data_IF_467509496927
#
_entry.id   IF_467509496927
#
_cell.length_a   1.000
_cell.length_b   1.000
_cell.length_c   1.000
_cell.angle_alpha   90.00
_cell.angle_beta   90.00
_cell.angle_gamma   90.00
#
_symmetry.space_group_name_H-M   'P 1'
#
loop_
_entity.id
_entity.type
_entity.pdbx_description
1 polymer ?
#
# COMPACT_ATOMS: atom_id res chain seq x y z
N UNK A 1 26.20 -37.66 -22.64
CA UNK A 1 27.38 -36.60 -24.19
C UNK A 1 28.44 -37.30 -22.89
N UNK A 2 29.63 -37.65 -23.74
CA UNK A 2 30.69 -38.17 -23.44
C UNK A 2 31.75 -36.69 -23.31
N UNK A 3 32.05 -37.15 -22.11
CA UNK A 3 33.24 -35.79 -21.06
C UNK A 3 34.66 -35.70 -21.98
N UNK A 4 34.98 -34.69 -21.39
CA UNK A 4 36.76 -35.11 -22.24
C UNK A 4 37.24 -36.13 -21.71
N UNK A 5 37.30 -36.65 -20.44
CA UNK A 5 37.65 -37.58 -19.79
C UNK A 5 37.50 -39.03 -20.20
N UNK A 6 36.24 -38.88 -21.04
CA UNK A 6 35.48 -40.22 -21.67
C UNK A 6 34.71 -40.88 -21.02
N UNK A 7 34.13 -40.22 -19.78
CA UNK A 7 32.87 -40.64 -19.11
C UNK A 7 31.70 -40.15 -19.59
N UNK A 8 30.48 -40.75 -19.44
CA UNK A 8 29.54 -40.05 -19.45
C UNK A 8 28.50 -39.37 -18.72
N UNK A 9 28.53 -38.24 -19.09
CA UNK A 9 27.67 -37.26 -18.36
C UNK A 9 25.90 -37.08 -19.32
N UNK A 10 24.88 -37.09 -18.14
CA UNK A 10 23.36 -36.71 -18.41
C UNK A 10 23.36 -35.19 -18.96
N UNK A 11 22.92 -35.28 -20.34
CA UNK A 11 22.55 -34.18 -21.27
C UNK A 11 21.03 -33.77 -20.37
N UNK A 12 20.32 -34.82 -20.78
CA UNK A 12 18.49 -34.69 -21.12
C UNK A 12 18.37 -35.87 -20.22
N UNK A 13 17.45 -35.79 -19.80
CA UNK A 13 16.34 -36.95 -18.72
C UNK A 13 17.01 -37.22 -17.10
N UNK A 14 17.47 -36.33 -16.25
CA UNK A 14 17.95 -36.14 -14.99
C UNK A 14 17.09 -37.32 -14.33
N UNK A 15 15.23 -36.88 -14.27
CA UNK A 15 14.70 -37.06 -13.65
C UNK A 15 14.68 -38.48 -13.72
N UNK A 16 14.56 -39.33 -15.05
CA UNK A 16 14.39 -40.82 -15.40
C UNK A 16 15.86 -41.26 -15.05
N UNK A 17 16.66 -41.02 -15.03
CA UNK A 17 18.22 -41.29 -14.67
C UNK A 17 18.10 -41.57 -12.92
N UNK A 18 17.31 -40.24 -12.15
CA UNK A 18 17.90 -40.59 -10.45
C UNK A 18 16.25 -41.85 -10.32
N UNK A 19 14.93 -41.54 -11.12
CA UNK A 19 14.47 -42.64 -11.33
C UNK A 19 14.56 -44.42 -11.11
N UNK A 20 16.05 -44.70 -12.41
CA UNK A 20 16.13 -45.28 -12.02
C UNK A 20 17.44 -45.76 -11.50
N UNK A 21 17.90 -45.10 -10.62
CA UNK A 21 18.76 -45.21 -9.65
C UNK A 21 18.41 -45.58 -7.99
N UNK A 22 16.85 -45.02 -8.00
CA UNK A 22 15.97 -45.26 -6.95
C UNK A 22 15.34 -46.51 -6.43
N UNK A 23 15.10 -47.08 -8.47
CA UNK A 23 14.56 -47.68 -8.60
C UNK A 23 15.65 -49.33 -8.45
N UNK A 24 16.77 -49.05 -8.08
CA UNK A 24 18.00 -50.27 -7.82
C UNK A 24 18.23 -50.58 -9.71
N UNK A 25 18.03 -50.01 -10.75
CA UNK A 25 17.62 -50.63 -11.63
C UNK A 25 19.81 -50.97 -12.41
N UNK A 26 20.26 -51.73 -12.33
CA UNK A 26 21.47 -52.47 -13.15
C UNK A 26 22.72 -51.80 -13.80
N UNK A 27 20.93 -51.48 -15.51
CA UNK A 27 21.21 -50.81 -16.05
C UNK A 27 20.55 -49.43 -16.69
N UNK A 28 20.99 -49.13 -17.35
CA UNK A 28 19.40 -47.21 -18.30
C UNK A 28 20.27 -47.14 -19.33
N UNK A 29 18.94 -47.67 -20.34
CA UNK A 29 19.21 -47.15 -21.87
C UNK A 29 19.56 -45.72 -21.96
N UNK A 30 20.26 -45.67 -22.64
CA UNK A 30 21.14 -43.89 -22.79
C UNK A 30 21.58 -44.14 -24.35
N UNK A 31 21.11 -42.62 -24.87
CA UNK A 31 21.43 -42.06 -26.13
C UNK A 31 22.96 -41.09 -26.12
N UNK A 32 23.83 -41.74 -26.92
CA UNK A 32 25.08 -40.75 -26.76
C UNK A 32 25.01 -39.55 -27.97
N UNK A 33 24.18 -38.28 -28.05
CA UNK A 33 24.18 -37.17 -29.06
C UNK A 33 25.37 -37.07 -29.43
N UNK A 34 26.31 -36.60 -28.62
CA UNK A 34 27.53 -35.72 -29.09
C UNK A 34 28.93 -35.87 -27.95
N UNK A 35 29.75 -35.01 -28.18
CA UNK A 35 31.15 -34.95 -27.60
C UNK A 35 30.53 -33.44 -26.71
N UNK A 36 31.40 -33.39 -24.97
CA UNK A 36 31.67 -31.97 -24.27
C UNK A 36 32.28 -31.06 -25.05
N UNK A 37 31.42 -30.38 -25.48
CA UNK A 37 31.25 -28.67 -26.11
C UNK A 37 32.10 -28.08 -24.43
N UNK A 38 33.16 -27.30 -24.37
CA UNK A 38 33.64 -27.05 -23.45
C UNK A 38 33.47 -25.56 -23.57
N UNK A 39 33.59 -24.82 -22.35
CA UNK A 39 33.57 -23.00 -22.06
C UNK A 39 31.97 -22.43 -21.84
N UNK A 40 31.91 -21.43 -21.68
CA UNK A 40 30.84 -20.69 -20.76
C UNK A 40 29.41 -20.74 -22.04
N UNK A 41 29.96 -20.34 -23.03
CA UNK A 41 28.96 -20.62 -24.38
C UNK A 41 28.17 -22.02 -24.76
N UNK A 42 29.10 -23.01 -24.46
CA UNK A 42 28.68 -24.37 -24.26
C UNK A 42 27.43 -24.76 -22.87
N UNK A 43 27.99 -24.25 -21.86
CA UNK A 43 27.06 -24.05 -20.62
C UNK A 43 25.90 -22.99 -20.98
N UNK A 44 25.60 -22.36 -21.69
CA UNK A 44 25.00 -21.26 -21.49
C UNK A 44 23.82 -22.01 -22.57
N UNK A 45 24.28 -22.94 -23.62
CA UNK A 45 23.71 -23.54 -24.22
C UNK A 45 22.76 -24.56 -23.75
N UNK A 46 23.46 -24.99 -23.08
CA UNK A 46 23.13 -26.60 -22.50
C UNK A 46 21.42 -26.14 -21.44
N UNK A 47 21.70 -24.97 -20.58
CA UNK A 47 21.01 -24.36 -19.72
C UNK A 47 19.65 -23.97 -20.41
N UNK A 48 19.82 -23.11 -21.72
CA UNK A 48 19.08 -23.15 -22.65
C UNK A 48 18.33 -24.39 -22.85
N UNK A 49 18.90 -24.75 -23.31
CA UNK A 49 18.67 -26.56 -24.06
C UNK A 49 17.50 -27.12 -23.15
N UNK A 50 17.90 -27.30 -21.92
CA UNK A 50 16.84 -27.49 -20.56
C UNK A 50 16.18 -27.26 -19.79
N UNK A 51 16.19 -25.85 -20.02
CA UNK A 51 14.81 -25.01 -19.83
C UNK A 51 13.61 -24.99 -21.31
N UNK A 52 13.81 -25.18 -22.31
CA UNK A 52 13.10 -25.27 -22.98
C UNK A 52 12.11 -26.76 -23.00
N UNK A 53 13.20 -27.72 -23.03
CA UNK A 53 12.79 -29.13 -22.49
C UNK A 53 11.78 -29.41 -21.65
N UNK A 54 12.16 -28.69 -20.06
CA UNK A 54 11.10 -28.92 -18.73
C UNK A 54 9.68 -27.87 -19.01
N UNK A 55 10.07 -26.77 -19.91
CA UNK A 55 9.14 -26.11 -20.12
C UNK A 55 7.99 -26.85 -20.81
N UNK A 56 8.17 -27.73 -21.97
CA UNK A 56 7.43 -28.45 -22.74
C UNK A 56 7.03 -30.05 -22.17
N UNK A 57 7.02 -29.93 -20.81
CA UNK A 57 6.91 -31.40 -19.80
C UNK A 57 6.38 -30.91 -18.35
N UNK A 58 6.83 -31.21 -17.90
CA UNK A 58 6.58 -30.89 -16.09
C UNK A 58 7.35 -29.73 -16.02
N UNK A 59 6.64 -28.39 -15.96
CA UNK A 59 7.29 -27.28 -15.54
C UNK A 59 8.07 -27.23 -14.40
N UNK A 60 9.26 -26.25 -14.62
CA UNK A 60 9.92 -25.91 -13.72
C UNK A 60 9.69 -25.71 -11.98
N UNK A 61 9.86 -25.78 -11.31
CA UNK A 61 9.46 -25.25 -9.98
C UNK A 61 10.24 -23.68 -9.72
N UNK A 62 9.64 -22.78 -9.23
CA UNK A 62 10.04 -21.47 -8.96
C UNK A 62 11.71 -21.70 -8.16
N UNK A 63 11.89 -22.16 -7.55
CA UNK A 63 13.56 -22.52 -7.13
C UNK A 63 14.07 -22.64 -8.33
N UNK A 64 14.19 -23.96 -9.45
CA UNK A 64 14.94 -24.41 -10.20
C UNK A 64 14.64 -22.89 -11.23
N UNK A 65 13.69 -22.20 -11.49
CA UNK A 65 13.56 -21.31 -12.49
C UNK A 65 14.53 -20.00 -11.89
N UNK A 66 14.56 -19.88 -10.65
CA UNK A 66 15.75 -18.78 -10.36
C UNK A 66 16.95 -19.04 -10.56
N UNK A 67 17.55 -20.89 -9.92
CA UNK A 67 18.43 -20.90 -10.52
C UNK A 67 19.51 -21.14 -11.74
N UNK A 68 18.62 -21.68 -12.81
CA UNK A 68 18.40 -21.59 -14.26
C UNK A 68 18.95 -19.88 -14.84
N UNK A 69 18.05 -18.89 -14.44
CA UNK A 69 18.42 -17.55 -14.81
C UNK A 69 19.11 -17.14 -13.93
N UNK A 70 19.76 -17.46 -12.86
CA UNK A 70 20.98 -16.69 -12.47
C UNK A 70 22.47 -17.42 -12.50
N UNK A 71 22.21 -18.68 -13.32
CA UNK A 71 23.94 -18.95 -13.70
C UNK A 71 23.83 -18.80 -15.04
N UNK A 72 22.84 -18.02 -15.91
CA UNK A 72 22.82 -17.44 -17.10
C UNK A 72 23.17 -16.21 -16.84
N UNK A 73 22.86 -15.69 -16.23
CA UNK A 73 23.69 -14.53 -15.91
C UNK A 73 25.20 -14.46 -15.14
N UNK A 74 25.52 -15.44 -14.36
CA UNK A 74 26.96 -15.45 -13.84
C UNK A 74 27.82 -15.96 -15.30
N UNK A 75 27.29 -16.39 -16.76
CA UNK A 75 27.69 -16.85 -17.66
C UNK A 75 27.93 -15.24 -18.45
N UNK A 76 27.33 -13.92 -17.54
CA UNK A 76 28.02 -12.84 -18.50
C UNK A 76 26.46 -12.39 -19.23
N UNK A 77 25.56 -13.45 -19.57
CA UNK A 77 24.04 -13.18 -20.17
C UNK A 77 23.59 -12.40 -19.57
N UNK A 78 22.93 -10.90 -20.72
CA UNK A 78 22.47 -9.74 -20.15
C UNK A 78 20.80 -10.11 -19.78
N UNK A 79 20.08 -9.75 -18.97
CA UNK A 79 18.61 -10.03 -18.91
C UNK A 79 17.97 -9.70 -19.73
N UNK A 80 17.88 -8.86 -20.58
CA UNK A 80 17.16 -8.93 -21.96
C UNK A 80 17.45 -9.90 -22.79
N UNK A 81 18.88 -11.10 -22.95
CA UNK A 81 19.24 -11.76 -23.86
C UNK A 81 18.47 -12.94 -23.10
N UNK A 82 18.54 -13.16 -21.88
CA UNK A 82 17.88 -14.14 -20.84
C UNK A 82 16.54 -14.48 -21.40
N UNK A 83 15.52 -13.19 -21.20
CA UNK A 83 13.93 -12.91 -21.92
C UNK A 83 13.82 -13.81 -23.12
N UNK A 84 14.69 -13.05 -24.47
CA UNK A 84 14.64 -13.35 -25.58
C UNK A 84 14.74 -15.15 -25.59
N UNK A 85 16.20 -15.69 -25.03
CA UNK A 85 16.59 -16.95 -25.38
C UNK A 85 15.83 -17.96 -24.66
N UNK A 86 15.09 -17.88 -23.55
CA UNK A 86 14.23 -18.26 -22.19
C UNK A 86 12.83 -18.43 -22.86
N UNK A 87 11.99 -17.47 -23.55
CA UNK A 87 11.26 -16.91 -23.47
C UNK A 87 10.23 -15.97 -22.54
N UNK A 88 10.75 -15.96 -21.73
CA UNK A 88 10.26 -16.00 -20.03
C UNK A 88 10.15 -14.23 -20.55
N UNK A 89 9.38 -13.51 -19.60
CA UNK A 89 8.92 -12.11 -19.71
C UNK A 89 9.98 -11.12 -19.20
N UNK A 90 10.49 -10.32 -18.97
CA UNK A 90 11.69 -9.40 -18.60
C UNK A 90 11.22 -9.01 -17.17
N UNK A 91 10.17 -8.99 -16.90
CA UNK A 91 9.58 -9.18 -15.11
C UNK A 91 10.17 -9.86 -14.53
N UNK A 92 9.68 -11.51 -15.18
CA UNK A 92 9.89 -12.40 -14.26
C UNK A 92 11.62 -12.90 -14.52
N UNK A 93 12.46 -12.28 -15.30
CA UNK A 93 13.46 -12.51 -15.13
C UNK A 93 14.29 -11.51 -14.36
N UNK A 94 13.60 -10.81 -14.01
CA UNK A 94 14.67 -9.34 -13.07
C UNK A 94 13.23 -9.61 -11.83
N UNK A 95 12.26 -10.64 -11.86
CA UNK A 95 12.11 -10.89 -10.25
C UNK A 95 13.30 -11.85 -10.19
N UNK A 96 13.61 -12.96 -10.84
CA UNK A 96 13.96 -13.93 -10.55
C UNK A 96 15.81 -13.81 -10.28
N UNK A 97 16.10 -12.98 -10.74
CA UNK A 97 17.19 -11.88 -10.56
C UNK A 97 17.11 -11.40 -8.73
N UNK A 98 16.48 -10.85 -8.72
CA UNK A 98 15.90 -10.50 -7.65
C UNK A 98 16.31 -11.21 -6.01
N UNK A 99 15.37 -12.62 -6.59
CA UNK A 99 15.14 -13.51 -5.72
C UNK A 99 16.66 -14.22 -5.81
N UNK A 100 17.38 -14.44 -6.61
CA UNK A 100 19.08 -15.03 -6.58
C UNK A 100 19.89 -14.16 -5.93
N UNK A 101 19.80 -12.56 -5.87
CA UNK A 101 20.23 -11.87 -4.82
C UNK A 101 20.09 -12.06 -3.43
N UNK A 102 18.85 -12.70 -3.14
CA UNK A 102 18.97 -13.02 -1.28
C UNK A 102 18.87 -14.45 -1.33
N UNK A 103 19.74 -14.84 -0.29
CA UNK A 103 20.00 -16.18 0.61
C UNK A 103 18.24 -15.94 1.12
N UNK A 104 18.00 -16.05 1.64
CA UNK A 104 16.96 -15.66 2.23
C UNK A 104 15.65 -15.83 1.26
N UNK A 105 15.42 -15.26 0.14
CA UNK A 105 14.02 -15.27 -0.94
C UNK A 105 14.92 -16.58 -1.21
N UNK A 106 16.07 -17.25 -1.84
CA UNK A 106 15.89 -18.22 -2.03
C UNK A 106 15.47 -19.41 -1.13
N UNK A 107 15.78 -19.71 0.05
CA UNK A 107 15.92 -20.88 0.16
C UNK A 107 14.14 -20.92 0.76
N UNK A 108 13.74 -19.28 0.70
CA UNK A 108 12.11 -19.50 0.61
C UNK A 108 10.92 -20.18 -0.13
N UNK A 109 11.74 -19.61 -1.58
CA UNK A 109 11.16 -20.40 -2.45
C UNK A 109 11.51 -22.05 -2.58
N UNK A 110 12.86 -22.27 -1.99
CA UNK A 110 12.78 -24.21 -1.89
C UNK A 110 11.84 -24.68 -0.97
N UNK A 111 11.96 -23.91 0.16
CA UNK A 111 11.06 -24.21 1.83
C UNK A 111 9.64 -24.48 1.28
N UNK A 112 8.99 -23.48 0.88
CA UNK A 112 7.61 -22.85 0.07
C UNK A 112 7.28 -23.10 -1.30
N UNK A 113 6.91 -23.85 -1.77
CA UNK A 113 6.47 -24.28 -2.75
C UNK A 113 5.10 -23.85 -3.33
N UNK A 114 4.16 -23.15 -2.65
CA UNK A 114 3.00 -22.76 -3.26
C UNK A 114 3.52 -20.73 -3.30
N UNK A 115 4.56 -20.59 -2.83
CA UNK A 115 5.38 -19.26 -3.61
C UNK A 115 5.41 -19.02 -4.91
N UNK A 116 5.17 -18.22 -5.90
CA UNK A 116 5.17 -17.72 -7.34
C UNK A 116 6.37 -17.45 -7.06
N UNK A 117 7.12 -16.94 -8.25
CA UNK A 117 7.82 -15.92 -8.53
C UNK A 117 8.34 -14.62 -8.27
N UNK A 118 6.80 -13.91 -8.12
CA UNK A 118 6.83 -12.36 -7.82
C UNK A 118 6.62 -11.62 -5.99
N UNK A 119 6.06 -12.84 -5.05
CA UNK A 119 5.90 -13.10 -4.37
C UNK A 119 7.80 -13.78 -3.81
N UNK A 120 8.07 -14.51 -3.67
CA UNK A 120 9.17 -14.47 -3.63
C UNK A 120 10.61 -12.85 -3.92
N UNK A 121 10.06 -12.75 -4.94
CA UNK A 121 11.15 -11.17 -5.16
C UNK A 121 10.70 -10.65 -4.27
N UNK A 122 9.03 -10.30 -4.13
CA UNK A 122 8.54 -9.85 -3.02
C UNK A 122 9.25 -9.57 -1.39
N UNK A 123 9.70 -11.11 -0.90
CA UNK A 123 10.31 -11.68 0.27
C UNK A 123 11.76 -11.09 0.13
N UNK A 124 12.29 -10.90 -1.26
CA UNK A 124 13.58 -10.40 -0.93
C UNK A 124 14.01 -8.73 -0.54
N UNK A 125 12.71 -8.13 -0.96
CA UNK A 125 12.88 -6.76 -0.63
C UNK A 125 13.05 -6.60 0.66
N UNK A 126 12.61 -7.47 1.56
CA UNK A 126 12.45 -7.84 3.07
C UNK A 126 13.44 -8.75 3.98
N UNK A 127 14.81 -8.87 3.13
CA UNK A 127 15.58 -9.78 3.49
C UNK A 127 16.16 -9.55 5.11
N UNK A 128 16.19 -8.42 5.11
CA UNK A 128 16.79 -7.43 6.83
C UNK A 128 15.63 -7.45 7.69
N UNK A 129 14.12 -7.97 7.56
CA UNK A 129 13.45 -8.21 8.45
C UNK A 129 12.70 -9.47 8.59
N UNK A 130 13.65 -10.38 8.90
CA UNK A 130 12.86 -11.97 9.53
C UNK A 130 11.37 -11.89 9.75
N UNK A 131 10.74 -11.08 10.66
CA UNK A 131 8.92 -11.07 11.00
C UNK A 131 8.55 -10.95 9.78
N UNK A 132 8.67 -9.77 9.33
CA UNK A 132 8.30 -9.02 7.48
C UNK A 132 8.30 -10.35 6.96
N UNK A 133 9.25 -11.03 6.76
CA UNK A 133 9.45 -12.35 5.80
C UNK A 133 8.16 -13.38 6.24
N UNK A 134 8.33 -14.09 7.31
CA UNK A 134 7.61 -14.44 8.25
C UNK A 134 5.80 -14.05 8.18
N UNK A 135 5.82 -13.41 8.00
CA UNK A 135 4.16 -12.65 7.46
C UNK A 135 4.13 -12.60 6.34
N UNK A 136 4.87 -12.11 5.54
CA UNK A 136 4.76 -12.34 3.98
C UNK A 136 4.20 -13.82 3.91
N UNK A 137 5.25 -14.70 4.18
CA UNK A 137 4.89 -16.23 4.01
C UNK A 137 3.74 -16.71 4.23
N UNK A 138 3.27 -16.57 5.68
CA UNK A 138 1.95 -16.77 6.16
C UNK A 138 0.58 -16.33 5.19
N UNK A 139 0.91 -14.78 4.98
CA UNK A 139 -0.39 -14.13 4.37
C UNK A 139 -0.47 -14.64 2.64
N UNK A 140 0.86 -15.30 2.20
CA UNK A 140 0.60 -15.91 0.73
C UNK A 140 -0.23 -17.43 0.80
N UNK A 141 -0.46 -17.89 1.73
CA UNK A 141 -1.43 -19.12 2.26
C UNK A 141 -2.86 -18.40 2.34
N UNK A 142 -2.85 -16.90 2.81
CA UNK A 142 -4.81 -16.86 3.09
C UNK A 142 -5.23 -15.94 1.89
N UNK A 143 -3.80 -15.94 0.64
CA UNK A 143 -4.23 -14.97 -0.45
C UNK A 143 -4.31 -13.44 0.02
N UNK A 144 -3.47 -12.96 1.43
CA UNK A 144 -3.49 -11.67 1.92
C UNK A 144 -1.98 -11.20 1.44
N UNK A 145 -1.35 -11.50 0.69
CA UNK A 145 0.17 -11.29 0.41
C UNK A 145 0.14 -10.34 0.24
N UNK A 146 -0.49 -9.84 -1.04
CA UNK A 146 -0.38 -8.26 -1.59
C UNK A 146 -0.75 -7.29 -0.65
N UNK A 147 -1.75 -7.35 0.18
CA UNK A 147 -2.21 -6.21 1.32
C UNK A 147 -1.04 -6.52 2.51
N UNK A 148 -0.81 -7.72 2.69
CA UNK A 148 0.27 -7.57 3.69
C UNK A 148 1.82 -6.96 3.44
N UNK A 149 2.22 -7.02 2.21
CA UNK A 149 3.52 -6.86 1.51
C UNK A 149 3.07 -4.90 1.62
N UNK A 150 2.03 -4.47 0.82
CA UNK A 150 1.91 -3.23 1.09
C UNK A 150 1.77 -2.62 1.99
N UNK A 151 1.40 -3.10 3.02
CA UNK A 151 0.82 -2.36 4.54
C UNK A 151 2.71 -2.12 5.08
N UNK A 152 3.59 -3.62 4.28
CA UNK A 152 4.85 -3.91 5.39
C UNK A 152 5.76 -2.48 4.27
N UNK A 153 5.84 -2.41 3.04
CA UNK A 153 6.14 -1.29 2.34
C UNK A 153 5.63 0.11 2.80
N UNK A 154 4.69 0.29 3.03
CA UNK A 154 3.85 1.74 3.61
C UNK A 154 4.63 2.00 5.66
N UNK A 155 4.41 1.00 6.20
CA UNK A 155 5.21 1.20 7.84
C UNK A 155 7.20 1.27 6.99
N UNK A 156 7.91 0.87 6.21
CA UNK A 156 8.99 0.97 5.66
C UNK A 156 8.90 2.51 5.63
N UNK A 157 8.30 2.83 4.66
CA UNK A 157 8.56 4.12 4.20
C UNK A 157 7.86 5.00 5.56
N UNK A 158 6.77 4.74 5.86
CA UNK A 158 6.91 5.71 7.16
C UNK A 158 7.89 5.86 8.42
N UNK A 159 8.51 4.45 8.88
CA UNK A 159 9.62 4.55 9.07
C UNK A 159 11.13 5.61 8.86
N UNK A 160 11.38 5.04 7.68
CA UNK A 160 12.68 6.19 6.68
C UNK A 160 11.76 7.66 6.72
N UNK A 161 11.00 7.92 6.36
CA UNK A 161 10.66 9.12 6.76
C UNK A 161 10.74 10.01 7.89
N UNK A 162 10.12 9.08 9.30
CA UNK A 162 10.39 9.55 10.31
C UNK A 162 11.45 9.70 10.78
N UNK A 163 12.65 9.01 10.55
CA UNK A 163 14.16 8.67 10.72
C UNK A 163 14.41 10.10 10.34
N UNK A 164 13.80 10.91 8.70
CA UNK A 164 14.54 11.25 7.79
C UNK A 164 14.46 12.88 8.37
N UNK A 165 12.90 12.92 9.11
CA UNK A 165 12.65 14.78 9.97
C UNK A 165 13.44 14.60 10.52
N UNK A 166 13.66 13.58 11.53
CA UNK A 166 14.13 13.26 13.08
C UNK A 166 15.78 13.93 13.02
N UNK A 167 16.83 13.55 12.07
CA UNK A 167 17.70 13.55 11.55
C UNK A 167 17.95 15.09 10.93
N UNK A 168 16.92 15.63 10.42
CA UNK A 168 17.21 17.03 9.82
C UNK A 168 16.90 17.80 11.06
N UNK A 169 15.49 17.57 12.02
CA UNK A 169 15.94 17.87 13.38
C UNK A 169 17.10 17.80 14.34
N UNK A 170 18.00 17.27 14.31
CA UNK A 170 19.06 16.84 15.53
C UNK A 170 20.24 17.85 14.67
N UNK A 171 20.56 17.57 13.52
CA UNK A 171 21.28 18.28 12.27
C UNK A 171 21.24 20.24 12.34
N UNK A 172 19.80 20.29 13.08
CA UNK A 172 19.57 21.71 12.80
C UNK A 172 19.78 22.16 14.53
N UNK A 173 20.29 21.28 15.57
CA UNK A 173 20.57 21.47 16.95
C UNK A 173 19.43 21.29 17.49
N UNK A 174 18.28 20.57 17.40
CA UNK A 174 17.19 20.25 18.16
C UNK A 174 17.36 19.27 18.63
N UNK A 175 16.87 19.33 19.80
CA UNK A 175 16.55 18.17 20.55
C UNK A 175 15.72 17.02 20.10
N UNK A 176 15.38 16.15 20.14
CA UNK A 176 14.47 14.91 19.48
C UNK A 176 14.14 14.05 20.60
N UNK A 177 13.20 14.49 21.07
CA UNK A 177 11.92 13.59 22.20
C UNK A 177 11.07 12.36 21.38
N UNK A 178 11.02 11.39 22.17
CA UNK A 178 9.78 10.70 22.21
C UNK A 178 8.53 11.65 22.61
N UNK A 179 7.28 11.33 21.86
CA UNK A 179 6.30 11.58 21.36
C UNK A 179 6.07 12.07 23.13
N UNK A 180 5.26 12.96 23.94
CA UNK A 180 5.08 13.19 25.06
C UNK A 180 3.97 12.17 25.57
N UNK A 181 3.47 11.54 26.48
CA UNK A 181 2.81 10.53 26.97
C UNK A 181 1.67 11.22 27.83
N UNK A 182 0.94 11.25 28.73
CA UNK A 182 -0.29 11.77 29.60
C UNK A 182 0.85 11.98 30.87
N UNK A 183 0.70 13.16 31.35
CA UNK A 183 1.85 13.13 32.61
C UNK A 183 3.01 13.65 32.50
N UNK A 184 3.20 13.96 31.01
CA UNK A 184 4.87 14.39 30.89
C UNK A 184 4.76 15.94 31.23
N UNK A 185 5.63 16.71 31.41
CA UNK A 185 6.02 17.94 31.09
C UNK A 185 6.15 18.29 30.01
N UNK A 186 6.71 17.98 29.01
CA UNK A 186 6.75 18.56 27.77
C UNK A 186 5.36 19.25 27.08
N UNK A 187 5.37 20.04 26.45
CA UNK A 187 4.21 20.47 25.76
C UNK A 187 4.36 21.36 24.80
N UNK A 188 3.34 21.19 24.04
CA UNK A 188 3.34 21.38 22.70
C UNK A 188 3.37 22.82 22.39
N UNK A 189 4.02 23.93 21.77
CA UNK A 189 4.64 24.98 21.70
C UNK A 189 3.14 26.05 21.31
N UNK A 190 1.92 25.37 20.69
CA UNK A 190 0.95 25.72 20.33
C UNK A 190 -0.06 26.33 21.59
N UNK A 191 0.70 25.65 22.91
CA UNK A 191 -0.32 25.61 23.75
C UNK A 191 0.27 26.85 24.60
N UNK A 192 1.18 27.07 24.09
CA UNK A 192 2.53 28.27 25.34
C UNK A 192 1.83 29.57 24.74
N UNK A 193 2.38 30.47 25.33
CA UNK A 193 2.51 32.06 25.46
C UNK A 193 4.03 32.34 25.98
N UNK A 194 4.66 33.36 25.73
CA UNK A 194 5.49 34.17 26.52
C UNK A 194 4.63 34.69 27.73
N UNK A 195 5.62 35.77 28.43
CA UNK A 195 5.12 36.80 29.90
C UNK A 195 4.14 37.67 29.34
N UNK A 196 4.19 37.67 27.60
CA UNK A 196 3.71 39.13 27.08
C UNK A 196 2.35 38.46 26.48
N UNK A 197 1.87 37.36 26.69
CA UNK A 197 0.42 36.76 25.80
C UNK A 197 0.71 36.45 24.46
N UNK A 198 2.09 36.21 24.03
CA UNK A 198 2.31 35.74 22.88
C UNK A 198 2.66 34.79 22.74
N UNK A 199 2.02 33.49 21.35
CA UNK A 199 2.16 32.34 21.13
C UNK A 199 3.62 32.36 20.92
N UNK A 200 4.08 31.14 21.42
CA UNK A 200 5.23 30.58 21.01
C UNK A 200 5.20 30.00 19.86
N UNK A 201 6.38 30.13 18.95
CA UNK A 201 6.61 29.22 17.57
C UNK A 201 7.77 28.65 17.73
N UNK A 202 7.92 27.61 17.10
CA UNK A 202 9.30 26.91 16.62
C UNK A 202 10.70 28.31 16.79
N UNK A 203 10.46 29.44 16.00
CA UNK A 203 11.75 30.58 15.86
C UNK A 203 11.72 30.94 17.19
N UNK A 204 10.32 31.66 17.74
CA UNK A 204 10.65 32.97 18.77
C UNK A 204 10.76 31.52 20.36
N UNK A 205 10.85 30.27 19.89
CA UNK A 205 11.13 29.55 21.16
C UNK A 205 12.46 28.96 21.21
N UNK A 206 13.41 29.12 20.31
CA UNK A 206 14.67 28.56 19.73
C UNK A 206 15.75 28.94 20.81
N UNK A 207 15.64 29.58 21.24
CA UNK A 207 16.41 30.40 22.21
C UNK A 207 16.49 29.31 23.46
N UNK A 208 15.25 28.74 23.97
CA UNK A 208 14.83 28.06 25.48
C UNK A 208 15.38 26.97 25.47
N UNK A 209 16.03 26.19 26.56
CA UNK A 209 16.89 25.24 26.72
C UNK A 209 16.13 24.62 26.66
N UNK A 210 14.33 24.34 26.80
CA UNK A 210 13.39 23.44 26.69
C UNK A 210 13.07 23.67 25.39
N UNK A 211 13.93 23.80 24.18
CA UNK A 211 13.24 23.79 23.37
C UNK A 211 13.55 21.77 22.64
N UNK A 212 12.41 21.61 22.12
CA UNK A 212 12.57 19.84 21.49
C UNK A 212 11.61 20.10 21.04
N UNK A 213 11.97 18.69 19.95
CA UNK A 213 10.18 18.36 18.97
C UNK A 213 10.18 17.03 19.09
N UNK A 214 9.18 16.37 18.51
CA UNK A 214 9.10 14.81 18.62
C UNK A 214 8.54 15.15 16.96
N UNK A 215 8.47 13.82 16.43
CA UNK A 215 8.25 13.55 14.87
C UNK A 215 6.99 12.46 15.14
N UNK A 216 5.85 13.31 14.47
CA UNK A 216 4.87 12.95 14.37
C UNK A 216 3.94 13.04 13.07
N UNK A 217 3.11 12.25 12.90
CA UNK A 217 1.95 12.68 11.53
C UNK A 217 1.26 13.77 11.82
N UNK A 218 1.18 14.71 11.02
CA UNK A 218 0.55 16.01 11.02
C UNK A 218 -0.65 15.61 9.89
N UNK A 219 -1.51 16.64 9.59
CA UNK A 219 -2.86 16.50 9.03
C UNK A 219 -3.34 18.06 8.54
N UNK A 220 -3.99 18.34 7.52
CA UNK A 220 -4.05 19.59 7.06
C UNK A 220 -4.70 19.61 5.98
N UNK A 221 -5.16 20.92 5.40
CA UNK A 221 -4.98 21.47 3.67
C UNK A 221 -3.87 21.79 3.39
N UNK A 222 -3.73 21.38 2.05
CA UNK A 222 -2.31 21.78 1.36
C UNK A 222 -2.41 21.73 -0.24
N UNK A 223 -2.16 23.23 -1.08
CA UNK A 223 -2.19 23.43 -1.84
C UNK A 223 -0.82 21.91 -2.92
N UNK A 224 -1.23 21.66 -3.68
CA UNK A 224 -0.38 20.75 -4.59
C UNK A 224 0.75 21.37 -5.35
N UNK A 225 1.89 21.45 -5.13
CA UNK A 225 2.85 21.43 -5.34
C UNK A 225 3.38 22.88 -4.00
N UNK A 226 2.91 22.79 -3.24
CA UNK A 226 3.50 23.76 -2.31
C UNK A 226 4.28 23.09 -0.94
N UNK A 227 5.21 23.56 -0.23
CA UNK A 227 5.93 23.06 0.67
C UNK A 227 4.81 22.71 1.99
N UNK A 228 5.13 21.12 2.74
CA UNK A 228 4.16 21.01 3.19
C UNK A 228 4.55 21.77 4.59
N UNK A 229 3.23 22.32 5.27
CA UNK A 229 2.75 23.29 6.27
C UNK A 229 3.83 22.85 7.70
N UNK A 230 4.61 23.59 8.92
CA UNK A 230 4.84 23.20 9.87
C UNK A 230 4.04 23.15 10.49
N UNK A 231 4.57 22.18 11.82
CA UNK A 231 3.03 22.17 12.94
C UNK A 231 2.54 23.39 13.67
N UNK A 232 3.02 24.56 13.52
CA UNK A 232 2.78 25.86 13.66
C UNK A 232 1.83 26.59 13.21
N UNK A 233 1.86 26.28 11.75
CA UNK A 233 0.67 26.38 10.28
C UNK A 233 -0.54 25.43 10.17
N UNK A 234 -0.16 24.23 10.65
CA UNK A 234 -0.95 22.76 10.19
C UNK A 234 -2.56 23.04 10.89
N UNK A 235 -2.57 23.70 12.24
CA UNK A 235 -3.62 23.97 13.46
C UNK A 235 -4.47 24.80 12.34
N UNK A 236 -4.05 25.93 11.90
CA UNK A 236 -4.74 27.39 11.59
C UNK A 236 -5.48 27.12 10.28
N UNK A 237 -5.04 26.05 9.40
CA UNK A 237 -5.81 26.32 8.29
C UNK A 237 -7.55 25.79 8.42
N UNK A 238 -7.91 26.69 8.47
CA UNK A 238 -9.68 26.74 8.56
C UNK A 238 -10.15 26.03 7.01
N UNK A 239 -10.89 25.59 6.87
CA UNK A 239 -11.42 25.40 4.92
C UNK A 239 -11.87 26.82 4.82
N UNK A 240 -10.85 26.77 3.57
CA UNK A 240 -10.93 27.91 2.43
C UNK A 240 -12.25 28.37 2.11
N UNK A 241 -12.62 29.68 2.71
CA UNK A 241 -13.93 29.94 2.40
C UNK A 241 -13.85 29.83 0.90
N UNK A 242 -14.77 29.25 -0.31
CA UNK A 242 -15.06 28.95 -1.54
C UNK A 242 -15.17 30.43 -2.05
N UNK A 243 -14.02 31.39 -2.25
CA UNK A 243 -13.84 32.93 -2.89
C UNK A 243 -13.92 32.37 -4.51
N UNK A 244 -15.44 32.56 -4.68
CA UNK A 244 -15.70 32.44 -6.20
C UNK A 244 -14.52 33.38 -7.56
N UNK A 245 -13.82 33.70 -6.78
CA UNK A 245 -12.49 34.42 -7.65
C UNK A 245 -11.16 34.00 -7.96
N UNK A 246 -11.00 32.33 -7.55
CA UNK A 246 -9.60 31.66 -8.10
C UNK A 246 -9.62 31.19 -8.99
N UNK A 247 -9.56 31.82 -10.58
CA UNK A 247 -8.95 31.61 -11.56
C UNK A 247 -8.00 30.53 -11.66
N UNK A 248 -7.63 29.30 -11.76
CA UNK A 248 -6.78 27.75 -12.18
C UNK A 248 -5.76 27.97 -10.90
N UNK A 249 -6.16 28.18 -9.81
CA UNK A 249 -5.39 27.59 -8.48
C UNK A 249 -5.64 26.50 -8.37
N UNK A 250 -4.45 25.44 -8.08
CA UNK A 250 -4.90 24.28 -7.38
C UNK A 250 -5.49 24.28 -6.14
N UNK A 251 -6.88 23.40 -6.08
CA UNK A 251 -7.35 23.87 -4.76
C UNK A 251 -6.84 23.02 -3.73
N UNK A 252 -7.22 23.62 -1.96
CA UNK A 252 -6.19 22.73 -1.50
C UNK A 252 -6.68 21.05 -0.49
N UNK A 253 -6.03 20.44 -0.85
CA UNK A 253 -6.61 18.95 0.01
C UNK A 253 -6.13 18.83 0.72
N UNK A 254 -6.55 17.95 1.81
CA UNK A 254 -6.67 17.74 2.96
C UNK A 254 -5.53 16.22 2.94
N UNK A 255 -4.68 16.84 3.20
CA UNK A 255 -4.10 15.39 3.51
C UNK A 255 -2.72 15.31 4.79
N UNK A 256 -2.16 14.22 4.86
CA UNK A 256 -1.54 13.95 5.99
C UNK A 256 -0.02 13.22 6.13
N UNK A 257 0.92 13.93 6.84
CA UNK A 257 2.36 14.20 6.45
C UNK A 257 3.01 13.56 7.81
N UNK A 258 4.31 13.35 7.40
CA UNK A 258 5.37 13.26 8.97
C UNK A 258 5.57 14.47 8.96
N UNK A 259 5.73 15.19 10.06
CA UNK A 259 6.30 16.17 10.26
C UNK A 259 6.68 16.35 12.02
N UNK A 260 7.34 17.39 12.19
CA UNK A 260 7.86 17.80 13.53
C UNK A 260 6.56 18.66 14.41
N UNK A 261 6.40 18.52 15.56
CA UNK A 261 5.70 18.87 16.70
C UNK A 261 6.88 19.41 17.69
N UNK A 262 6.55 20.81 17.57
CA UNK A 262 7.95 21.57 18.44
C UNK A 262 7.17 21.36 20.07
N UNK A 263 7.91 21.38 21.28
CA UNK A 263 7.12 21.51 22.39
C UNK A 263 8.61 21.99 23.49
N UNK A 264 8.19 22.74 24.78
CA UNK A 264 9.00 22.75 25.42
C UNK A 264 8.84 22.05 26.64
N UNK A 265 10.15 21.62 27.03
CA UNK A 265 10.03 20.56 28.05
C UNK A 265 9.78 20.48 29.63
N UNK A 266 9.97 21.83 29.90
CA UNK A 266 9.47 22.26 30.94
C UNK A 266 9.39 23.56 31.05
N UNK A 267 7.73 24.20 30.71
CA UNK A 267 7.19 25.06 30.60
C UNK A 267 7.28 26.01 31.78
N UNK A 268 6.97 25.72 33.08
CA UNK A 268 6.80 25.95 34.29
C UNK A 268 8.30 26.39 34.41
N UNK A 269 9.36 25.66 34.19
CA UNK A 269 10.82 26.01 34.63
C UNK A 269 11.22 27.39 33.55
N UNK A 270 10.64 27.41 32.38
CA UNK A 270 11.20 28.43 31.81
C UNK A 270 10.26 29.88 31.62
N UNK A 271 9.31 29.88 32.69
CA UNK A 271 8.23 30.99 32.90
C UNK A 271 7.26 31.46 31.97
N UNK A 272 6.68 30.17 30.47
CA UNK A 272 5.86 29.97 29.75
C UNK A 272 4.68 29.85 30.06
N UNK A 273 3.27 30.27 29.66
CA UNK A 273 1.97 30.02 30.52
C UNK A 273 1.16 29.51 29.48
N UNK A 274 0.24 28.30 29.74
CA UNK A 274 -0.85 27.43 28.85
C UNK A 274 -1.69 28.50 28.81
N UNK A 275 -2.11 29.05 27.48
CA UNK A 275 -2.77 30.05 27.18
C UNK A 275 -4.45 29.51 27.13
N UNK A 276 -4.36 27.99 27.32
CA UNK A 276 -5.89 27.51 27.70
C UNK A 276 -6.11 27.05 28.89
N UNK A 277 -5.28 27.34 29.76
CA UNK A 277 -5.18 27.81 31.60
C UNK A 277 -6.63 28.43 31.68
N UNK A 278 -7.87 28.18 31.53
CA UNK A 278 -8.80 28.69 31.93
C UNK A 278 -9.85 27.64 33.38
N UNK A 279 -10.24 28.05 34.59
CA UNK A 279 -10.67 27.48 35.27
C UNK A 279 -12.36 27.08 34.49
N UNK A 280 -12.64 25.88 35.02
CA UNK A 280 -13.80 25.33 34.93
C UNK A 280 -14.84 25.39 33.55
N UNK A 281 -14.38 24.98 32.43
CA UNK A 281 -14.88 24.38 31.47
C UNK A 281 -14.81 23.13 30.77
N UNK A 282 -15.15 22.14 31.78
CA UNK A 282 -14.87 20.97 31.39
C UNK A 282 -15.92 19.67 31.41
N UNK A 283 -17.28 20.12 31.71
CA UNK A 283 -18.67 19.78 33.16
C UNK A 283 -19.23 18.59 32.86
N UNK A 284 -18.60 18.44 31.25
CA UNK A 284 -19.37 17.05 30.85
C UNK A 284 -18.48 15.87 30.21
N UNK A 285 -17.47 15.86 29.84
CA UNK A 285 -16.57 14.94 30.30
C UNK A 285 -16.21 14.02 31.39
N UNK A 286 -16.53 12.43 31.63
CA UNK A 286 -16.10 12.27 32.96
C UNK A 286 -14.41 12.12 33.05
N UNK A 287 -14.08 12.87 33.93
CA UNK A 287 -12.46 13.20 33.89
C UNK A 287 -11.60 12.05 34.14
N UNK A 288 -10.50 12.10 32.99
CA UNK A 288 -9.98 10.73 33.40
C UNK A 288 -9.56 10.22 34.51
N UNK A 289 -9.01 11.02 35.34
CA UNK A 289 -8.61 10.67 37.06
C UNK A 289 -9.78 9.86 37.36
N UNK A 290 -11.38 9.68 36.93
CA UNK A 290 -11.98 8.31 37.54
C UNK A 290 -11.99 7.06 36.37
N UNK A 291 -11.09 7.32 35.32
CA UNK A 291 -11.19 6.30 34.51
C UNK A 291 -9.97 5.44 35.37
N UNK A 292 -10.25 3.69 35.61
CA UNK A 292 -9.00 2.89 35.96
C UNK A 292 -7.98 2.48 34.85
N UNK A 293 -7.18 2.10 35.45
CA UNK A 293 -6.05 1.44 34.08
C UNK A 293 -6.70 0.68 32.99
N UNK A 294 -7.49 -0.39 33.33
CA UNK A 294 -8.42 -1.14 32.25
C UNK A 294 -9.56 -0.28 31.04
N UNK A 295 -9.72 1.21 31.58
CA UNK A 295 -10.90 1.90 30.59
C UNK A 295 -9.75 2.47 29.93
N UNK A 296 -8.72 3.13 30.33
CA UNK A 296 -7.17 3.50 29.97
C UNK A 296 -7.05 2.89 28.88
N UNK A 297 -6.69 1.64 29.30
CA UNK A 297 -6.02 0.80 28.21
C UNK A 297 -7.03 0.29 27.03
N UNK A 298 -8.34 -0.29 27.24
CA UNK A 298 -9.54 -0.57 26.62
C UNK A 298 -9.47 0.57 25.34
N UNK A 299 -9.37 2.18 26.34
CA UNK A 299 -9.46 3.43 25.11
C UNK A 299 -8.08 3.79 24.08
N UNK A 300 -7.33 3.03 24.61
CA UNK A 300 -5.92 3.32 23.68
C UNK A 300 -5.72 1.80 22.98
N UNK A 301 -6.22 0.99 23.18
CA UNK A 301 -6.81 0.02 22.34
C UNK A 301 -7.53 0.26 21.25
N UNK A 302 -9.12 0.59 21.26
CA UNK A 302 -9.72 0.97 20.65
C UNK A 302 -9.04 2.40 19.62
N UNK A 303 -8.39 3.20 20.06
CA UNK A 303 -7.84 3.94 19.28
C UNK A 303 -6.39 3.50 18.40
N UNK A 304 -5.56 2.57 18.61
CA UNK A 304 -4.79 1.64 18.18
C UNK A 304 -5.52 1.12 16.92
N UNK A 305 -6.69 0.41 17.06
CA UNK A 305 -7.53 -0.18 16.44
C UNK A 305 -7.80 0.88 15.26
N UNK A 306 -8.65 1.53 15.39
CA UNK A 306 -8.95 2.42 14.77
C UNK A 306 -7.75 3.21 13.70
N UNK A 307 -6.21 3.31 14.03
CA UNK A 307 -5.24 3.91 13.59
C UNK A 307 -4.76 2.34 13.11
N UNK A 308 -4.52 1.66 13.18
CA UNK A 308 -4.23 0.43 12.10
C UNK A 308 -5.06 0.05 11.10
N UNK A 309 -6.18 0.10 11.45
CA UNK A 309 -7.49 -0.13 10.09
C UNK A 309 -7.68 1.03 9.32
N UNK A 310 -7.40 2.33 9.77
CA UNK A 310 -7.29 3.26 8.84
C UNK A 310 -5.82 3.45 8.00
N UNK A 311 -4.66 2.38 8.29
CA UNK A 311 -3.66 2.82 7.81
C UNK A 311 -3.57 1.44 7.15
N UNK A 312 -4.77 0.12 7.38
CA UNK A 312 -4.93 -0.87 6.35
C UNK A 312 -5.73 -0.81 5.19
N UNK A 313 -6.45 0.17 5.26
CA UNK A 313 -7.73 1.25 4.18
C UNK A 313 -6.58 1.31 3.12
N UNK A 314 -5.58 2.33 3.41
CA UNK A 314 -4.64 3.17 2.74
C UNK A 314 -3.89 2.32 1.63
N UNK A 315 -3.43 1.03 2.56
CA UNK A 315 -2.62 -0.17 1.70
C UNK A 315 -3.51 -1.05 1.23
N UNK A 316 -5.12 -1.40 1.26
CA UNK A 316 -5.76 -2.21 0.64
C UNK A 316 -6.03 -1.39 -0.72
N UNK A 317 -6.32 -0.01 -0.44
CA UNK A 317 -6.36 1.14 -1.74
C UNK A 317 -5.60 0.92 -2.87
N UNK A 318 -4.18 1.35 -2.35
CA UNK A 318 -2.94 1.00 -3.41
C UNK A 318 -3.40 -0.37 -4.13
N UNK A 319 -3.73 -1.11 -3.27
CA UNK A 319 -3.55 -2.58 -3.68
C UNK A 319 -4.87 -3.02 -4.58
N UNK A 320 -5.95 -2.01 -4.38
CA UNK A 320 -7.06 -1.84 -5.04
C UNK A 320 -7.05 -1.56 -6.32
N UNK A 321 -6.36 -0.12 -6.50
CA UNK A 321 -6.08 0.48 -7.98
C UNK A 321 -4.85 0.05 -8.55
N UNK A 322 -4.13 -0.71 -8.16
CA UNK A 322 -2.58 -1.26 -8.87
C UNK A 322 -3.91 -2.46 -9.64
N UNK A 323 -4.62 -3.05 -9.16
CA UNK A 323 -5.35 -4.68 -9.14
C UNK A 323 -6.16 -4.36 -10.36
N UNK A 324 -7.27 -2.94 -10.71
CA UNK A 324 -7.66 -1.89 -11.64
C UNK A 324 -7.20 -1.99 -12.52
N UNK A 325 -5.77 -1.17 -12.30
CA UNK A 325 -5.41 -0.93 -13.40
C UNK A 325 -4.78 -2.71 -14.30
N UNK A 326 -4.42 -3.64 -14.15
CA UNK A 326 -4.57 -4.28 -14.13
C UNK A 326 -5.28 -5.34 -14.82
N UNK A 327 -6.83 -5.11 -14.25
CA UNK A 327 -8.10 -5.48 -14.74
C UNK A 327 -8.29 -4.97 -16.04
N UNK A 328 -8.11 -3.25 -16.48
CA UNK A 328 -8.62 -2.77 -17.30
C UNK A 328 -7.82 -2.79 -18.43
N UNK A 329 -6.46 -3.82 -18.42
CA UNK A 329 -5.90 -4.03 -19.66
C UNK A 329 -6.45 -4.94 -20.21
N UNK A 330 -7.43 -5.45 -20.18
CA UNK A 330 -7.95 -6.91 -20.62
C UNK A 330 -8.93 -6.13 -21.72
N UNK A 331 -8.99 -7.52 -23.01
CA UNK A 331 -9.75 -7.22 -24.25
C UNK A 331 -11.55 -7.51 -23.62
N UNK A 332 -11.36 -8.23 -22.56
CA UNK A 332 -12.83 -8.45 -22.99
C UNK A 332 -13.35 -8.27 -20.91
N UNK A 333 -14.93 -7.54 -20.97
CA UNK A 333 -15.38 -7.79 -19.60
C UNK A 333 -15.14 -8.66 -18.56
N UNK A 334 -14.87 -8.86 -17.58
CA UNK A 334 -15.47 -9.68 -16.73
C UNK A 334 -16.79 -10.64 -16.94
N UNK A 335 -17.25 -11.51 -16.59
CA UNK A 335 -18.37 -11.69 -16.58
C UNK A 335 -19.64 -11.18 -15.43
N UNK A 336 -20.72 -11.27 -15.76
CA UNK A 336 -21.57 -10.04 -14.29
C UNK A 336 -21.48 -8.69 -14.74
N UNK A 337 -20.51 -7.99 -15.81
CA UNK A 337 -19.76 -6.83 -15.62
C UNK A 337 -21.07 -5.58 -16.20
N UNK A 338 -21.95 -6.83 -17.37
CA UNK A 338 -22.87 -6.04 -17.91
C UNK A 338 -23.88 -5.63 -16.69
N UNK A 339 -24.76 -7.09 -15.97
CA UNK A 339 -25.51 -6.76 -14.64
C UNK A 339 -25.16 -5.63 -13.97
N UNK A 340 -23.75 -5.64 -13.48
CA UNK A 340 -23.23 -4.86 -12.42
C UNK A 340 -23.45 -3.31 -13.15
N UNK A 341 -23.14 -3.42 -14.43
CA UNK A 341 -23.09 -1.93 -14.85
C UNK A 341 -24.51 -1.37 -15.07
N UNK A 342 -25.57 -1.79 -15.69
CA UNK A 342 -26.65 -1.88 -15.28
C UNK A 342 -27.37 -1.75 -14.18
N UNK A 343 -27.31 -2.45 -13.16
CA UNK A 343 -27.68 -2.09 -11.58
C UNK A 343 -26.95 -0.43 -11.28
N UNK A 344 -25.36 -0.26 -11.40
CA UNK A 344 -24.66 1.06 -11.02
C UNK A 344 -25.79 1.89 -11.86
N UNK A 345 -26.24 2.17 -13.08
CA UNK A 345 -26.97 3.39 -13.47
C UNK A 345 -28.20 3.27 -13.08
N UNK A 346 -29.19 2.21 -12.39
CA UNK A 346 -30.38 2.37 -12.24
C UNK A 346 -30.39 2.76 -10.54
N UNK A 347 -29.31 2.39 -9.49
CA UNK A 347 -29.41 2.74 -8.27
C UNK A 347 -28.22 4.08 -7.50
N UNK A 348 -27.52 4.26 -8.63
CA UNK A 348 -25.67 5.00 -7.99
C UNK A 348 -25.52 5.49 -9.04
N UNK A 349 -26.68 6.20 -9.32
CA UNK A 349 -25.95 7.33 -10.53
C UNK A 349 -25.52 8.16 -10.54
N UNK A 350 -25.36 9.06 -9.67
CA UNK A 350 -25.05 10.06 -8.93
C UNK A 350 -23.45 9.89 -8.53
N UNK A 351 -22.80 8.93 -8.55
CA UNK A 351 -22.04 7.93 -8.00
C UNK A 351 -21.24 7.53 -9.28
N UNK A 352 -21.73 6.91 -10.51
CA UNK A 352 -21.36 6.77 -12.01
C UNK A 352 -20.83 8.32 -13.06
N UNK A 353 -21.95 9.68 -12.38
CA UNK A 353 -21.59 10.89 -12.87
C UNK A 353 -20.93 11.76 -12.05
N UNK A 354 -20.19 10.95 -10.87
CA UNK A 354 -19.15 11.81 -10.04
C UNK A 354 -17.85 12.07 -10.86
N UNK A 355 -17.41 13.75 -10.99
CA UNK A 355 -15.96 14.67 -11.68
C UNK A 355 -15.19 13.65 -11.35
N UNK A 356 -14.75 13.64 -9.59
CA UNK A 356 -13.85 12.67 -9.20
C UNK A 356 -14.13 10.96 -10.08
N UNK A 357 -14.60 10.64 -10.17
CA UNK A 357 -14.72 9.23 -10.88
C UNK A 357 -14.23 9.33 -12.57
N UNK A 358 -14.71 10.25 -12.98
CA UNK A 358 -13.81 9.84 -14.35
C UNK A 358 -12.79 10.64 -14.75
N UNK A 359 -11.71 11.53 -13.30
CA UNK A 359 -10.48 11.49 -13.55
C UNK A 359 -9.79 10.33 -12.83
N UNK A 360 -10.04 10.16 -12.40
CA UNK A 360 -9.75 8.35 -11.66
C UNK A 360 -9.61 7.61 -12.57
N UNK A 361 -10.65 7.32 -13.32
CA UNK A 361 -10.86 6.58 -14.61
C UNK A 361 -9.98 6.81 -16.09
N UNK A 362 -9.39 7.65 -15.96
CA UNK A 362 -8.14 8.38 -17.18
C UNK A 362 -6.95 8.03 -16.28
N UNK A 363 -6.45 7.79 -15.16
CA UNK A 363 -5.57 7.80 -14.61
C UNK A 363 -5.59 6.31 -14.42
N UNK A 364 -6.33 5.49 -14.04
CA UNK A 364 -6.18 3.94 -14.02
C UNK A 364 -6.19 3.44 -15.62
N UNK A 365 -6.69 3.82 -16.66
CA UNK A 365 -6.40 3.62 -17.91
C UNK A 365 -4.76 4.73 -18.18
N UNK A 366 -4.71 4.90 -17.74
CA UNK A 366 -3.46 5.67 -18.42
C UNK A 366 -3.82 6.81 -19.44
N UNK A 367 -4.22 7.60 -19.45
CA UNK A 367 -4.50 8.99 -20.36
C UNK A 367 -3.29 9.35 -19.52
N UNK A 368 -2.52 10.38 -20.32
CA UNK A 368 -1.50 11.24 -19.75
C UNK A 368 -2.55 13.06 -20.04
N UNK A 369 -3.45 13.08 -20.10
CA UNK A 369 -4.33 14.61 -20.08
C UNK A 369 -4.71 14.54 -19.23
N UNK A 370 -5.00 15.57 -18.41
CA UNK A 370 -5.47 15.91 -17.73
C UNK A 370 -6.78 16.10 -17.98
N UNK A 371 -7.84 15.41 -17.16
CA UNK A 371 -9.20 15.66 -17.67
C UNK A 371 -9.74 17.12 -16.57
N UNK A 372 -10.91 17.18 -17.44
CA UNK A 372 -11.48 18.73 -16.95
C UNK A 372 -12.79 18.31 -16.29
N UNK A 373 -13.45 18.84 -15.34
CA UNK A 373 -14.91 18.72 -14.74
C UNK A 373 -15.23 17.34 -15.36
N UNK A 374 -14.81 15.91 -15.04
CA UNK A 374 -14.90 14.58 -15.10
C UNK A 374 -15.01 14.24 -16.68
N UNK A 375 -14.53 15.45 -17.65
CA UNK A 375 -14.71 15.28 -19.11
C UNK A 375 -12.72 14.74 -19.25
N UNK A 376 -13.07 13.63 -20.06
CA UNK A 376 -11.50 13.52 -20.44
C UNK A 376 -11.78 13.52 -22.55
N UNK A 377 -10.56 13.93 -22.97
CA UNK A 377 -10.75 13.52 -24.63
C UNK A 377 -10.46 12.36 -24.90
N UNK A 378 -8.98 12.26 -24.11
CA UNK A 378 -7.86 10.99 -24.04
C UNK A 378 -8.89 9.78 -24.09
N UNK A 379 -10.01 9.92 -22.82
CA UNK A 379 -10.94 8.93 -22.41
C UNK A 379 -12.00 8.44 -23.70
N UNK A 380 -12.67 9.84 -24.59
CA UNK A 380 -13.42 9.49 -25.73
C UNK A 380 -12.45 8.85 -27.06
N UNK A 381 -11.53 9.32 -26.76
CA UNK A 381 -10.65 8.91 -28.20
C UNK A 381 -10.56 7.45 -27.79
N UNK A 382 -10.11 6.79 -26.58
CA UNK A 382 -10.00 5.17 -26.04
C UNK A 382 -11.06 4.55 -26.46
N UNK A 383 -11.96 5.00 -26.18
CA UNK A 383 -13.61 4.55 -26.40
C UNK A 383 -14.09 4.44 -27.64
N UNK A 384 -13.57 5.20 -29.01
CA UNK A 384 -14.18 5.67 -29.89
C UNK A 384 -13.39 4.52 -31.14
N UNK A 385 -11.87 4.06 -30.42
CA UNK A 385 -11.06 3.69 -30.91
C UNK A 385 -10.53 2.22 -30.42
N UNK A 386 -12.08 1.70 -29.63
CA UNK A 386 -11.85 0.33 -28.91
C UNK A 386 -13.18 -0.47 -30.05
N UNK A 387 -13.01 -2.03 -30.09
CA UNK A 387 -14.05 -2.72 -30.15
C UNK A 387 -14.65 -2.76 -29.47
N UNK A 388 -16.48 -3.54 -29.74
CA UNK A 388 -17.46 -3.53 -28.50
C UNK A 388 -17.00 -4.08 -27.01
N UNK A 389 -16.16 -5.45 -27.54
CA UNK A 389 -15.89 -5.76 -26.19
C UNK A 389 -14.90 -5.20 -25.35
N UNK A 390 -14.15 -4.38 -26.02
CA UNK A 390 -13.30 -3.49 -25.22
C UNK A 390 -13.68 -2.56 -24.36
N UNK A 391 -14.60 -1.88 -25.43
CA UNK A 391 -15.48 -0.68 -25.12
C UNK A 391 -16.74 -0.86 -23.89
N UNK A 392 -16.93 -2.02 -23.76
CA UNK A 392 -17.97 -2.52 -22.57
C UNK A 392 -16.83 -2.89 -20.87
N UNK A 393 -15.28 -2.95 -21.42
CA UNK A 393 -14.69 -3.04 -20.48
C UNK A 393 -13.93 -1.40 -19.99
N UNK A 394 -13.91 -0.53 -20.90
CA UNK A 394 -13.50 0.60 -20.42
C UNK A 394 -14.99 1.10 -19.64
N UNK A 395 -16.28 0.68 -20.20
CA UNK A 395 -17.23 1.40 -19.52
C UNK A 395 -17.37 1.02 -18.07
N UNK A 396 -17.14 -0.14 -18.05
CA UNK A 396 -16.57 -1.33 -16.66
C UNK A 396 -15.68 -0.28 -15.60
N UNK A 397 -14.35 0.11 -16.18
CA UNK A 397 -13.53 0.88 -16.16
C UNK A 397 -13.69 2.38 -15.22
N UNK A 398 -14.67 3.01 -15.66
CA UNK A 398 -15.12 4.33 -15.41
C UNK A 398 -16.50 4.33 -13.81
N UNK A 399 -17.31 3.51 -14.43
CA UNK A 399 -18.05 2.81 -13.19
C UNK A 399 -17.24 2.31 -11.70
N UNK A 400 -16.32 2.03 -12.45
CA UNK A 400 -15.79 0.98 -10.90
C UNK A 400 -14.74 2.53 -10.55
N UNK A 401 -14.52 3.22 -11.45
CA UNK A 401 -13.40 4.56 -10.79
C UNK A 401 -14.25 5.37 -9.64
N UNK A 402 -15.42 5.75 -10.66
CA UNK A 402 -16.31 6.07 -9.43
C UNK A 402 -16.83 5.68 -8.19
N UNK A 403 -16.79 4.24 -8.07
CA UNK A 403 -16.99 3.72 -6.79
C UNK A 403 -15.98 3.83 -5.93
N UNK A 404 -14.69 3.43 -6.69
CA UNK A 404 -13.14 3.80 -5.90
C UNK A 404 -12.93 5.19 -5.06
N UNK A 405 -13.38 6.13 -6.17
CA UNK A 405 -13.16 7.62 -5.77
C UNK A 405 -14.57 8.07 -4.61
N UNK A 406 -15.76 7.47 -4.31
CA UNK A 406 -16.45 7.52 -3.58
C UNK A 406 -16.14 6.51 -2.06
N UNK A 407 -15.56 5.73 -2.46
CA UNK A 407 -14.76 5.04 -1.28
C UNK A 407 -14.16 5.84 0.26
N UNK A 408 -14.63 5.77 1.54
CA UNK A 408 -13.87 6.50 2.14
C UNK A 408 -13.12 5.55 3.20
N UNK A 409 -11.92 6.22 3.89
CA UNK A 409 -11.27 5.45 4.79
C UNK A 409 -11.61 5.20 6.19
N UNK A 410 -13.15 5.13 6.54
CA UNK A 410 -14.04 5.09 7.35
C UNK A 410 -15.26 4.32 6.69
N UNK A 411 -14.69 3.89 5.75
CA UNK A 411 -16.23 3.26 5.27
C UNK A 411 -16.01 1.65 6.14
N UNK A 412 -14.93 0.89 6.42
CA UNK A 412 -14.66 -0.17 7.24
C UNK A 412 -15.73 -0.37 8.64
N UNK A 413 -16.08 1.22 8.88
CA UNK A 413 -16.47 1.33 10.47
C UNK A 413 -18.19 1.18 10.09
N UNK A 414 -18.97 1.42 8.64
CA UNK A 414 -20.12 1.64 8.73
C UNK A 414 -19.90 0.82 7.39
N UNK A 415 -20.91 -0.34 7.21
CA UNK A 415 -21.35 -1.17 6.18
C UNK A 415 -22.19 -0.09 5.17
N UNK A 416 -21.67 0.88 4.29
CA UNK A 416 -21.80 1.50 3.00
C UNK A 416 -22.21 0.59 2.09
N UNK A 417 -23.83 0.56 1.15
CA UNK A 417 -24.27 0.07 -0.07
C UNK A 417 -23.81 0.08 -1.09
N UNK A 418 -23.15 0.94 -1.58
CA UNK A 418 -22.61 1.11 -2.55
C UNK A 418 -20.93 0.73 -2.46
N UNK A 419 -20.17 0.90 -1.25
CA UNK A 419 -19.09 0.42 -0.81
C UNK A 419 -18.73 -1.45 -1.05
N UNK A 420 -20.17 -1.59 -0.34
CA UNK A 420 -20.41 -3.26 -0.23
C UNK A 420 -20.53 -4.11 -1.29
N UNK A 421 -21.16 -3.30 -2.24
CA UNK A 421 -21.77 -3.47 -3.39
C UNK A 421 -20.77 -4.08 -4.71
N UNK A 422 -19.74 -3.05 -4.31
CA UNK A 422 -18.54 -2.32 -5.35
C UNK A 422 -17.47 -3.61 -5.00
N UNK A 423 -17.45 -3.63 -3.43
CA UNK A 423 -15.88 -4.85 -2.71
C UNK A 423 -16.21 -6.15 -3.06
N UNK A 424 -17.31 -6.53 -3.34
CA UNK A 424 -18.34 -8.02 -3.65
C UNK A 424 -18.19 -7.97 -5.10
N UNK A 425 -18.71 -7.06 -6.06
CA UNK A 425 -17.90 -6.93 -7.50
C UNK A 425 -16.65 -7.41 -8.01
N UNK A 426 -15.91 -6.53 -6.96
CA UNK A 426 -14.47 -7.11 -7.47
C UNK A 426 -14.26 -8.22 -6.81
N UNK A 427 -14.39 -8.42 -5.95
CA UNK A 427 -14.39 -10.15 -5.39
C UNK A 427 -14.82 -11.08 -6.44
N UNK A 428 -16.28 -11.12 -6.80
CA UNK A 428 -16.33 -12.13 -7.84
C UNK A 428 -15.26 -11.91 -9.52
N UNK A 429 -14.79 -10.81 -9.30
CA UNK A 429 -13.66 -10.67 -10.82
C UNK A 429 -12.53 -11.53 -10.01
N UNK A 430 -12.26 -11.94 -8.73
CA UNK A 430 -10.66 -12.46 -8.64
C UNK A 430 -10.15 -11.28 -7.84
N UNK A 431 -10.49 -10.38 -7.05
CA UNK A 431 -9.72 -9.61 -6.33
C UNK A 431 -9.96 -10.26 -5.38
N UNK A 432 -8.74 -10.15 -4.26
CA UNK A 432 -8.74 -10.96 -2.85
C UNK A 432 -9.00 -9.26 -1.82
N UNK A 433 -10.58 -9.77 -1.16
CA UNK A 433 -10.51 -8.52 0.02
C UNK A 433 -9.58 -8.45 1.22
N UNK A 434 -9.05 -7.23 1.57
CA UNK A 434 -8.42 -7.24 3.06
C UNK A 434 -9.22 -7.36 3.95
N UNK A 435 -8.81 -7.51 5.00
CA UNK A 435 -10.11 -7.82 6.50
C UNK A 435 -10.55 -6.47 6.74
N UNK A 436 -9.66 -5.67 6.12
CA UNK A 436 -10.83 -3.96 6.77
C UNK A 436 -11.98 -4.06 5.56
N UNK A 437 -11.69 -4.49 4.62
CA UNK A 437 -12.58 -4.49 3.08
C UNK A 437 -13.63 -5.13 3.65
N UNK A 438 -13.65 -6.63 3.65
CA UNK A 438 -14.51 -7.89 4.03
C UNK A 438 -15.31 -7.09 5.42
N UNK A 439 -14.71 -6.18 6.39
CA UNK A 439 -15.51 -5.39 7.43
C UNK A 439 -16.06 -4.24 6.96
N UNK A 440 -15.84 -3.68 5.60
CA UNK A 440 -16.83 -2.99 5.07
C UNK A 440 -18.17 -3.53 4.11
N UNK A 441 -17.75 -5.10 3.86
CA UNK A 441 -18.88 -5.44 3.25
C UNK A 441 -19.48 -6.54 4.52
N UNK A 442 -19.51 -6.05 6.04
CA UNK A 442 -20.41 -6.87 7.05
C UNK A 442 -19.99 -7.72 6.74
N UNK A 443 -18.80 -8.39 6.62
CA UNK A 443 -18.03 -9.38 7.07
C UNK A 443 -17.49 -9.53 8.01
N UNK A 444 -16.94 -10.39 9.35
CA UNK A 444 -16.24 -10.19 10.33
C UNK A 444 -16.20 -8.93 11.08
N UNK A 445 -17.55 -8.41 11.49
CA UNK A 445 -17.93 -7.06 12.14
C UNK A 445 -17.12 -7.24 13.45
N UNK A 446 -16.75 -6.05 13.76
CA UNK A 446 -15.68 -6.19 14.97
C UNK A 446 -15.98 -7.19 16.44
N UNK A 447 -15.50 -7.62 17.14
CA UNK A 447 -16.40 -7.88 18.25
C UNK A 447 -17.07 -7.02 19.27
N UNK A 448 -18.19 -7.58 19.35
CA UNK A 448 -19.41 -6.14 19.77
C UNK A 448 -18.82 -5.39 20.85
N UNK A 449 -18.47 -4.15 20.52
CA UNK A 449 -17.93 -2.91 21.23
C UNK A 449 -19.13 -1.92 20.85
N UNK A 450 -20.14 -2.09 22.17
CA UNK A 450 -20.82 -0.64 21.96
C UNK A 450 -20.29 0.13 21.18
N UNK A 451 -21.02 1.04 20.53
CA UNK A 451 -20.52 2.46 19.93
C UNK A 451 -20.14 3.55 20.79
N UNK A 452 -19.11 3.86 20.70
CA UNK A 452 -18.65 5.05 21.26
C UNK A 452 -19.86 5.78 20.83
N UNK A 453 -20.68 6.93 22.00
CA UNK A 453 -21.36 8.00 21.84
C UNK A 453 -20.78 9.22 20.71
N UNK A 454 -21.09 9.11 18.92
CA UNK A 454 -20.53 9.87 18.69
C UNK A 454 -20.43 11.20 19.03
N UNK A 455 -19.91 12.15 18.84
CA UNK A 455 -20.08 13.58 19.18
C UNK A 455 -20.57 13.87 18.00
N UNK A 456 -22.41 14.02 17.85
CA UNK A 456 -23.46 14.48 16.36
C UNK A 456 -22.75 16.09 17.31
N UNK A 457 -22.01 16.57 16.58
CA UNK A 457 -22.05 17.94 16.75
C UNK A 457 -23.43 18.32 17.05
N UNK A 458 -23.82 19.59 17.23
CA UNK A 458 -25.68 20.12 17.16
C UNK A 458 -25.87 20.81 15.85
N UNK A 459 -26.79 19.73 15.40
CA UNK A 459 -27.28 21.16 14.43
C UNK A 459 -28.64 21.18 14.91
N UNK A 460 -28.48 22.44 15.45
CA UNK A 460 -30.13 23.15 16.03
C UNK A 460 -31.23 22.73 15.41
N UNK A 461 -31.84 22.15 15.93
CA UNK A 461 -33.74 22.58 14.93
C UNK A 461 -34.06 23.78 15.40
N UNK A 462 -34.40 24.78 14.78
CA UNK A 462 -35.43 25.71 15.09
C UNK A 462 -36.76 25.64 15.60
N UNK A 463 -37.19 25.24 16.46
CA UNK A 463 -38.65 24.77 17.28
C UNK A 463 -39.24 25.62 16.48
N UNK A 464 -40.75 24.72 16.23
CA UNK A 464 -41.96 25.83 15.17
C UNK A 464 -42.13 26.68 16.69
N UNK A 465 -43.19 27.61 15.91
CA UNK A 465 -44.12 28.97 16.66
C UNK A 465 -45.28 28.77 15.55
N UNK A 466 -46.48 28.08 16.10
CA UNK A 466 -47.64 28.24 15.81
C UNK A 466 -48.40 29.53 15.18
N UNK A 467 -48.71 29.27 13.63
CA UNK A 467 -50.49 29.51 13.46
C UNK A 467 -51.22 30.58 13.65
N UNK A 468 -52.15 30.86 12.95
CA UNK A 468 -53.32 30.37 12.97
C UNK A 468 -53.28 30.60 11.40
#
# INVERSE_FOLDING_TARGET
MRTADGRLRVRLGHRRTLAAIEAGRPTVPVVVAADETVGDAAEVERLVTQWAENEHRAGLTTAERVGVIAQLAAFGISPTQIAKRTRVKRGEVTAALAVAGSDLAQAATVRYDFLDLAQAATVAEFEDDPEAVKALVLAARGGQFDHTAQRLRDARAETAERARVADQLRTAGITVIDRPGYGNTATDLQRLTDTDGVQLTADSHAGCPGHAAYVTTLSGYVTPGAELPTSDDAGTLDDPEETEEAGNQSQPVWRSWIGARYVCTDPAGHAHRDRWATSESDADRKKIAEMDEGEREAARAQRRHVIESNKAWASAETVRRTWLRALLTRKTAPKGSAAFLAAALAHDGTIVTGVGGNQLAAELLGCTETASYGRSTALADLVEQASEARALTLALGQVLAGYEECTDRSDWRTVRPHTARYLRFLQSCGYTLAPVEQRACGEQPPPNVPPAEDETGGLDEPEAANAP
#
